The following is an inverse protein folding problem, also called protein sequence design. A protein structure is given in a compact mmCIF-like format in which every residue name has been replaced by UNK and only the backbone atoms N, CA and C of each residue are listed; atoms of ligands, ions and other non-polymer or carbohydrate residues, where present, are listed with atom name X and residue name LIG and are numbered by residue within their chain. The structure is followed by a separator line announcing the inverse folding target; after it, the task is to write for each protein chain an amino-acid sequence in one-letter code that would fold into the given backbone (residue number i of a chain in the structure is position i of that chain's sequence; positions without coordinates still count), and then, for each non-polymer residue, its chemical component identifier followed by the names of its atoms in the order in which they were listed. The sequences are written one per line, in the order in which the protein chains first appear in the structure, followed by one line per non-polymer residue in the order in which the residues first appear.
data_IF_945930715706
#
_entry.id   IF_945930715706
#
_cell.length_a   1.000
_cell.length_b   1.000
_cell.length_c   1.000
_cell.angle_alpha   90.00
_cell.angle_beta   90.00
_cell.angle_gamma   90.00
#
_symmetry.space_group_name_H-M   'P 1'
#
loop_
_entity.id
_entity.type
_entity.pdbx_description
1 polymer ?
#
# COMPACT_ATOMS: atom_id res chain seq x y z
N UNK A 1 6.76 0.74 -8.22
CA UNK A 1 7.20 2.10 -7.09
C UNK A 1 8.69 1.92 -7.15
N UNK A 2 9.38 1.12 -7.25
CA UNK A 2 11.03 1.44 -7.06
C UNK A 2 11.24 1.16 -5.58
N UNK A 3 10.43 0.38 -4.95
CA UNK A 3 11.08 -0.27 -3.39
C UNK A 3 11.54 -1.60 -3.80
N UNK A 4 12.32 -2.09 -3.10
CA UNK A 4 12.85 -3.43 -3.20
C UNK A 4 11.65 -4.64 -3.67
N UNK A 5 10.75 -4.79 -3.29
CA UNK A 5 9.58 -5.99 -3.54
C UNK A 5 9.34 -5.80 -4.61
N UNK A 6 8.71 -4.81 -5.21
CA UNK A 6 8.45 -4.72 -6.60
C UNK A 6 9.26 -4.32 -7.89
N UNK A 7 10.10 -4.18 -7.37
CA UNK A 7 11.51 -3.88 -8.52
C UNK A 7 11.66 -5.70 -8.93
N UNK A 8 12.31 -6.89 -7.34
CA UNK A 8 12.68 -7.86 -7.62
C UNK A 8 11.99 -8.39 -8.45
N UNK A 9 10.32 -8.03 -8.28
CA UNK A 9 9.21 -9.07 -9.10
C UNK A 9 9.23 -8.77 -10.69
N UNK A 10 9.49 -7.69 -10.77
CA UNK A 10 9.94 -6.81 -12.00
C UNK A 10 11.11 -7.53 -12.69
N UNK A 11 12.03 -7.47 -11.98
CA UNK A 11 13.58 -8.03 -12.43
C UNK A 11 13.29 -9.35 -12.83
N UNK A 12 12.55 -10.29 -11.75
CA UNK A 12 12.50 -11.65 -11.96
C UNK A 12 11.45 -12.04 -13.22
N UNK A 13 10.87 -11.10 -13.26
CA UNK A 13 9.84 -11.60 -14.55
C UNK A 13 10.03 -10.78 -15.62
N UNK A 14 11.49 -9.90 -16.35
CA UNK A 14 12.11 -9.71 -17.20
C UNK A 14 12.09 -10.66 -18.12
N UNK A 15 12.99 -11.76 -18.09
CA UNK A 15 13.45 -12.76 -19.19
C UNK A 15 12.17 -13.10 -19.64
N UNK A 16 10.96 -13.19 -18.74
CA UNK A 16 9.84 -14.16 -19.35
C UNK A 16 9.12 -13.29 -20.72
N UNK A 17 9.45 -11.57 -20.52
CA UNK A 17 8.66 -10.85 -21.29
C UNK A 17 9.37 -10.36 -22.02
N UNK A 18 9.28 -10.01 -23.72
CA UNK A 18 10.12 -9.47 -24.98
C UNK A 18 9.92 -7.67 -24.32
N UNK A 19 8.44 -7.40 -24.46
CA UNK A 19 7.73 -6.16 -24.05
C UNK A 19 7.35 -6.64 -22.02
N UNK A 20 8.02 -4.98 -21.61
CA UNK A 20 7.33 -5.49 -20.34
C UNK A 20 6.80 -4.10 -19.76
N UNK A 21 5.48 -3.76 -19.73
CA UNK A 21 5.25 -2.45 -19.25
C UNK A 21 5.34 -2.17 -17.83
N UNK A 22 5.83 -1.54 -17.23
CA UNK A 22 5.61 -0.70 -15.70
C UNK A 22 5.21 -0.07 -15.49
N UNK A 23 4.26 0.19 -14.53
CA UNK A 23 3.30 1.67 -13.79
C UNK A 23 3.64 1.84 -12.72
N UNK A 24 3.75 3.18 -12.67
CA UNK A 24 3.67 3.99 -10.93
C UNK A 24 3.03 5.03 -11.22
N UNK A 25 2.67 5.08 -9.59
CA UNK A 25 1.74 6.65 -9.56
C UNK A 25 1.97 7.15 -8.38
N UNK A 26 1.59 8.60 -8.06
CA UNK A 26 2.65 9.28 -7.39
C UNK A 26 2.36 10.66 -7.61
N UNK A 27 2.44 11.31 -6.54
CA UNK A 27 1.82 12.84 -6.61
C UNK A 27 3.29 13.49 -7.07
N UNK A 28 2.91 15.14 -8.19
CA UNK A 28 4.19 15.50 -8.83
C UNK A 28 5.45 15.74 -7.96
N UNK A 29 6.63 14.92 -8.34
CA UNK A 29 7.78 14.92 -7.78
C UNK A 29 7.87 14.14 -6.59
N UNK A 30 6.88 12.88 -6.31
CA UNK A 30 7.01 12.14 -5.35
C UNK A 30 8.66 11.12 -6.04
N UNK A 31 9.32 10.97 -4.40
CA UNK A 31 10.64 9.73 -4.59
C UNK A 31 10.63 8.26 -5.50
N UNK A 32 8.91 8.16 -5.30
CA UNK A 32 8.74 6.83 -5.45
C UNK A 32 8.81 6.80 -7.42
N UNK A 33 7.91 7.78 -7.86
CA UNK A 33 7.92 8.24 -9.12
C UNK A 33 9.79 8.05 -9.75
N UNK A 34 10.80 8.92 -9.03
CA UNK A 34 11.88 8.66 -9.62
C UNK A 34 12.63 7.24 -9.53
N UNK A 35 12.52 6.81 -8.14
CA UNK A 35 12.72 5.31 -7.90
C UNK A 35 12.19 4.21 -9.55
N UNK A 36 11.11 4.34 -9.10
CA UNK A 36 10.40 3.58 -10.36
C UNK A 36 10.58 3.91 -11.93
N UNK A 37 11.11 4.99 -12.59
CA UNK A 37 11.56 5.59 -13.27
C UNK A 37 13.20 4.78 -13.70
N UNK A 38 13.72 4.80 -12.58
CA UNK A 38 15.02 4.25 -12.74
C UNK A 38 15.54 2.74 -12.89
N UNK A 39 14.35 2.31 -12.10
CA UNK A 39 14.55 1.05 -11.93
C UNK A 39 13.71 0.42 -13.40
N UNK A 40 12.91 1.29 -14.22
CA UNK A 40 11.98 0.70 -15.00
C UNK A 40 13.43 0.83 -15.89
N UNK A 41 14.16 2.04 -15.97
CA UNK A 41 15.15 2.17 -17.28
C UNK A 41 16.07 0.99 -17.28
N UNK A 42 16.54 0.48 -16.39
CA UNK A 42 17.85 -0.38 -15.91
C UNK A 42 17.29 -1.74 -16.35
N UNK A 43 15.69 -2.16 -16.42
CA UNK A 43 14.73 -3.19 -16.46
C UNK A 43 14.86 -2.98 -18.14
N UNK A 44 14.94 -2.23 -18.83
CA UNK A 44 14.41 -1.50 -20.16
C UNK A 44 13.49 -1.86 -20.50
N UNK A 45 12.17 -1.08 -20.02
CA UNK A 45 10.85 -1.50 -19.45
C UNK A 45 9.90 -0.31 -20.40
N UNK A 46 8.88 -0.66 -21.01
CA UNK A 46 8.14 0.74 -21.48
C UNK A 46 7.56 1.27 -20.17
N UNK A 47 7.86 1.89 -19.22
CA UNK A 47 7.72 3.19 -18.43
C UNK A 47 6.34 4.10 -18.21
N UNK A 48 5.49 3.64 -17.73
CA UNK A 48 4.40 4.52 -17.61
C UNK A 48 3.67 5.36 -15.91
N UNK A 49 4.44 6.38 -15.94
CA UNK A 49 4.02 7.34 -14.84
C UNK A 49 2.49 7.89 -15.10
N UNK A 50 1.98 7.87 -13.61
CA UNK A 50 0.77 8.85 -13.17
C UNK A 50 1.16 9.40 -12.42
N UNK A 51 1.45 11.19 -12.62
CA UNK A 51 1.81 11.96 -11.98
C UNK A 51 -0.05 12.46 -11.21
N UNK A 52 0.07 12.45 -9.84
CA UNK A 52 -1.42 12.69 -9.60
C UNK A 52 -1.07 14.06 -8.65
N UNK A 53 -2.49 14.91 -8.97
CA UNK A 53 -2.97 16.06 -8.29
C UNK A 53 -3.82 16.27 -7.15
N UNK A 54 -3.98 17.06 -6.26
CA UNK A 54 -4.78 16.49 -4.98
C UNK A 54 -6.34 16.41 -5.41
N UNK A 55 -6.93 17.00 -6.99
CA UNK A 55 -7.96 17.17 -7.36
C UNK A 55 -8.46 16.17 -7.87
N UNK A 56 -7.44 15.27 -8.81
CA UNK A 56 -7.37 13.73 -8.96
C UNK A 56 -7.90 12.56 -8.37
N UNK A 57 -7.09 13.18 -7.08
CA UNK A 57 -7.15 11.79 -5.81
C UNK A 57 -8.76 12.17 -5.76
N UNK A 58 -9.64 13.56 -4.96
CA UNK A 58 -10.51 13.67 -4.52
C UNK A 58 -12.10 13.30 -5.76
N UNK A 59 -11.25 13.31 -7.13
CA UNK A 59 -11.85 12.97 -8.06
C UNK A 59 -12.75 11.30 -8.14
N UNK A 60 -11.22 10.55 -8.12
CA UNK A 60 -11.81 9.44 -7.97
C UNK A 60 -12.34 8.66 -6.44
N UNK A 61 -12.12 8.95 -5.30
CA UNK A 61 -12.06 8.83 -4.40
C UNK A 61 -13.76 8.39 -4.19
N UNK A 62 -14.55 8.69 -4.43
CA UNK A 62 -15.80 7.86 -3.95
C UNK A 62 -15.95 6.90 -4.75
N UNK A 63 -15.53 6.65 -6.10
CA UNK A 63 -15.04 5.16 -6.26
C UNK A 63 -14.11 3.87 -5.94
N UNK A 64 -12.97 4.75 -5.51
CA UNK A 64 -12.03 3.91 -4.82
C UNK A 64 -12.92 3.78 -3.10
N UNK A 65 -13.76 4.67 -2.58
CA UNK A 65 -14.13 4.05 -1.18
C UNK A 65 -15.40 2.62 -1.76
N UNK A 66 -16.15 2.73 -2.68
CA UNK A 66 -16.71 2.44 -3.16
C UNK A 66 -15.99 0.57 -3.35
N UNK A 67 -14.98 0.67 -4.39
CA UNK A 67 -14.24 -0.24 -4.63
C UNK A 67 -13.61 -1.47 -3.53
N UNK A 68 -13.01 -0.77 -2.42
CA UNK A 68 -12.11 -0.53 -1.09
C UNK A 68 -13.49 -1.30 -0.03
N UNK A 69 -14.64 -0.80 -0.10
CA UNK A 69 -15.27 -0.54 0.70
C UNK A 69 -15.00 -0.58 2.33
N UNK A 70 -14.30 0.14 2.28
CA UNK A 70 -13.62 0.85 3.49
C UNK A 70 -13.33 2.71 3.19
N UNK A 71 -13.39 2.89 4.35
CA UNK A 71 -12.82 4.30 5.53
C UNK A 71 -11.82 4.28 5.80
N UNK A 72 -10.81 3.22 6.12
CA UNK A 72 -9.37 3.54 6.81
C UNK A 72 -8.99 4.39 5.57
N UNK A 73 -8.46 5.32 6.99
CA UNK A 73 -7.85 6.62 6.13
C UNK A 73 -6.29 6.21 5.66
N UNK A 74 -5.47 5.29 6.41
CA UNK A 74 -3.94 4.77 5.67
C UNK A 74 -3.97 3.97 4.41
N UNK A 75 -5.01 3.42 4.50
CA UNK A 75 -5.55 2.15 3.61
C UNK A 75 -6.03 3.16 2.16
N UNK A 76 -6.54 3.91 2.64
CA UNK A 76 -7.23 4.39 1.19
C UNK A 76 -6.30 5.93 0.95
N UNK A 77 -5.62 6.08 1.33
CA UNK A 77 -4.20 6.98 1.49
C UNK A 77 -3.56 6.48 -0.10
N UNK A 78 -3.18 4.85 0.03
CA UNK A 78 -2.61 4.13 -0.54
C UNK A 78 -3.52 3.30 -1.82
N UNK A 79 -4.92 2.87 -1.43
CA UNK A 79 -5.40 2.88 -2.68
C UNK A 79 -6.08 3.69 -3.58
N UNK A 80 -6.36 4.89 -3.50
CA UNK A 80 -6.03 6.24 -4.44
C UNK A 80 -4.84 6.26 -5.18
N UNK A 81 -4.02 6.04 -5.12
CA UNK A 81 -2.59 5.75 -6.30
C UNK A 81 -2.55 4.11 -7.09
N UNK A 82 -2.92 3.59 -6.30
CA UNK A 82 -3.15 1.95 -6.85
C UNK A 82 -4.18 1.76 -7.61
N UNK A 83 -5.14 2.61 -7.09
CA UNK A 83 -6.38 2.98 -8.57
C UNK A 83 -6.13 3.34 -9.58
N UNK A 84 -5.35 4.51 -9.48
CA UNK A 84 -4.73 5.53 -10.83
C UNK A 84 -4.23 4.62 -11.13
N UNK A 85 -2.78 3.89 -11.25
CA UNK A 85 -1.99 3.13 -11.51
C UNK A 85 -2.81 1.86 -12.32
N UNK A 86 -3.51 1.58 -11.79
CA UNK A 86 -4.29 0.30 -12.54
C UNK A 86 -5.49 0.67 -13.60
N UNK A 87 -5.41 1.74 -13.69
CA UNK A 87 -6.84 2.29 -14.41
C UNK A 87 -5.43 3.12 -15.55
N UNK A 88 -4.42 3.22 -15.44
CA UNK A 88 -3.20 3.49 -16.65
C UNK A 88 -3.09 1.89 -17.32
N UNK A 89 -2.80 1.41 -16.26
CA UNK A 89 -2.39 -0.09 -16.93
C UNK A 89 -3.51 -1.29 -17.97
N UNK A 90 -4.92 -0.71 -17.48
CA UNK A 90 -5.80 -1.24 -19.00
C UNK A 90 -5.62 -1.38 -20.17
N UNK A 91 -5.01 0.08 -20.89
CA UNK A 91 -4.47 -0.10 -21.92
C UNK A 91 -3.70 -0.69 -22.57
N UNK A 92 -3.02 -1.20 -21.69
CA UNK A 92 -1.70 -2.40 -22.00
C UNK A 92 -1.15 -3.30 -21.67
N UNK A 93 -1.86 -3.99 -20.91
CA UNK A 93 -1.51 -5.14 -20.49
C UNK A 93 -3.30 -5.87 -19.68
N UNK A 94 -3.57 -7.26 -19.40
CA UNK A 94 -4.32 -7.83 -19.15
C UNK A 94 -4.68 -7.96 -17.41
N UNK A 95 -3.17 -7.95 -16.95
CA UNK A 95 -2.58 -8.49 -15.98
C UNK A 95 -1.54 -7.79 -14.61
N UNK A 96 -1.42 -7.46 -13.90
CA UNK A 96 -0.04 -7.17 -13.00
C UNK A 96 0.29 -7.70 -12.71
N UNK A 97 1.53 -7.65 -11.69
CA UNK A 97 2.38 -8.18 -10.84
C UNK A 97 2.64 -7.06 -9.74
N UNK A 98 1.89 -7.31 -8.33
CA UNK A 98 3.01 -6.50 -7.41
C UNK A 98 3.66 -6.73 -6.05
N UNK A 99 4.30 -6.44 -5.93
CA UNK A 99 5.38 -6.89 -4.64
C UNK A 99 4.90 -6.56 -3.36
N UNK A 100 3.76 -7.09 -3.07
CA UNK A 100 3.07 -6.90 -1.71
C UNK A 100 3.43 -8.14 -1.22
N UNK A 101 3.90 -8.39 -0.08
CA UNK A 101 4.09 -9.31 0.90
C UNK A 101 5.55 -10.03 0.93
N UNK A 102 6.31 -8.90 0.68
CA UNK A 102 7.56 -8.43 0.90
C UNK A 102 8.33 -8.11 2.07
N UNK A 103 7.17 -7.41 3.03
CA UNK A 103 7.03 -6.59 4.20
C UNK A 103 7.02 -7.46 4.93
N UNK A 104 5.77 -8.13 5.23
CA UNK A 104 5.21 -9.09 5.91
C UNK A 104 6.29 -10.58 5.78
N UNK A 105 6.36 -11.16 4.77
CA UNK A 105 7.59 -12.53 4.78
C UNK A 105 8.93 -12.09 5.13
N UNK A 106 9.49 -10.94 5.11
CA UNK A 106 10.94 -10.82 5.41
C UNK A 106 11.01 -9.39 6.17
N UNK A 107 10.29 -9.14 6.89
CA UNK A 107 10.67 -8.42 8.00
C UNK A 107 10.99 -6.78 7.40
N UNK A 108 10.13 -6.16 6.48
CA UNK A 108 10.39 -5.43 5.92
C UNK A 108 10.15 -3.55 6.31
N UNK A 109 8.97 -3.53 7.88
CA UNK A 109 8.64 -2.64 8.50
C UNK A 109 9.59 -2.11 9.58
N UNK A 110 10.00 -0.23 9.55
CA UNK A 110 10.58 -0.28 10.27
C UNK A 110 10.57 -0.65 11.70
N UNK A 111 9.38 -0.64 12.26
CA UNK A 111 8.83 -0.38 13.75
C UNK A 111 9.61 -2.33 14.03
N UNK A 112 9.51 -3.12 13.21
CA UNK A 112 10.05 -4.38 13.61
C UNK A 112 11.71 -4.34 13.77
N UNK A 113 12.35 -3.47 13.38
CA UNK A 113 13.85 -3.21 14.35
C UNK A 113 13.71 -2.98 15.56
N UNK A 114 12.74 -2.64 16.54
CA UNK A 114 12.40 -2.04 17.86
C UNK A 114 12.44 -3.59 19.03
N UNK A 115 11.80 -4.68 17.98
CA UNK A 115 11.40 -5.87 18.67
C UNK A 115 12.55 -6.58 18.84
N UNK A 116 12.47 -7.46 20.34
CA UNK A 116 13.15 -8.27 20.54
C UNK A 116 13.08 -9.64 19.60
N UNK A 117 14.20 -10.19 18.93
CA UNK A 117 14.44 -11.26 17.83
C UNK A 117 13.52 -12.19 18.16
N UNK A 118 13.49 -12.61 19.29
CA UNK A 118 12.54 -14.34 19.46
C UNK A 118 11.23 -13.32 19.51
N UNK A 119 10.65 -12.40 19.21
CA UNK A 119 9.23 -12.27 19.37
C UNK A 119 8.98 -11.74 18.20
N UNK A 120 9.67 -11.45 17.07
CA UNK A 120 9.91 -11.45 15.32
C UNK A 120 9.19 -12.52 14.47
N UNK A 121 9.26 -13.86 14.73
CA UNK A 121 8.58 -14.42 14.06
C UNK A 121 6.65 -14.67 14.14
N UNK A 122 6.47 -14.28 15.50
CA UNK A 122 4.66 -14.22 15.95
C UNK A 122 4.77 -12.83 15.18
N UNK A 123 5.09 -11.62 15.32
CA UNK A 123 4.42 -10.60 14.87
C UNK A 123 4.56 -10.76 13.53
N UNK A 124 5.50 -11.56 12.48
CA UNK A 124 5.86 -11.76 11.01
C UNK A 124 4.35 -12.90 10.33
N UNK A 125 3.90 -13.78 11.56
CA UNK A 125 3.04 -14.33 11.12
C UNK A 125 1.22 -13.48 11.46
N UNK A 126 1.29 -12.51 12.56
CA UNK A 126 0.58 -11.92 12.79
C UNK A 126 0.37 -10.92 11.57
N UNK A 127 1.07 -10.33 11.17
CA UNK A 127 1.16 -9.16 9.64
C UNK A 127 0.53 -9.57 8.12
N UNK A 128 1.00 -10.76 8.84
CA UNK A 128 0.65 -11.87 7.74
C UNK A 128 -0.46 -12.02 7.44
N UNK A 129 -1.29 -13.00 8.26
CA UNK A 129 -2.40 -12.48 8.80
C UNK A 129 -3.45 -11.68 8.04
N UNK A 130 -3.04 -10.40 8.78
CA UNK A 130 -3.98 -9.28 8.33
C UNK A 130 -3.79 -8.73 7.22
N UNK A 131 -3.34 -9.27 5.87
CA UNK A 131 -3.24 -8.68 4.77
C UNK A 131 -4.28 -8.85 4.09
N UNK A 132 -5.48 -9.44 4.37
CA UNK A 132 -6.77 -9.78 3.75
C UNK A 132 -7.36 -8.72 3.99
N UNK A 133 -7.23 -7.81 4.86
CA UNK A 133 -8.07 -6.72 5.03
C UNK A 133 -7.29 -5.25 5.04
N UNK A 134 -5.79 -5.96 4.54
CA UNK A 134 -4.77 -4.45 4.55
C UNK A 134 -4.29 -4.30 2.92
N UNK A 135 -3.22 -4.94 2.55
CA UNK A 135 -2.59 -4.34 1.29
C UNK A 135 -3.22 -5.47 0.70
N UNK A 136 -3.64 -6.62 0.50
CA UNK A 136 -4.37 -7.67 -0.24
C UNK A 136 -5.55 -7.07 -0.89
N UNK A 137 -6.55 -7.01 0.21
CA UNK A 137 -8.15 -6.18 -0.14
C UNK A 137 -8.03 -5.09 -0.77
N UNK A 138 -6.13 -4.04 -1.00
CA UNK A 138 -6.52 -2.79 -1.54
C UNK A 138 -5.69 -3.54 -3.26
N UNK A 139 -5.01 -4.42 -3.10
CA UNK A 139 -3.77 -4.88 -4.70
C UNK A 139 -5.28 -5.42 -5.59
N UNK A 140 -5.83 -6.70 -4.63
CA UNK A 140 -7.17 -6.96 -5.38
C UNK A 140 -8.51 -6.10 -5.80
N UNK A 141 -8.97 -5.46 -5.07
CA UNK A 141 -10.13 -4.44 -5.15
C UNK A 141 -9.62 -3.16 -6.03
N UNK A 142 -8.41 -2.55 -6.22
CA UNK A 142 -8.28 -1.43 -7.20
C UNK A 142 -7.19 -1.87 -8.44
N UNK A 143 -6.95 -3.02 -8.23
CA UNK A 143 -6.81 -3.79 -9.96
C UNK A 143 -8.46 -4.25 -10.80
N UNK A 144 -9.28 -4.98 -9.56
CA UNK A 144 -10.38 -5.67 -10.41
C UNK A 144 -11.58 -4.82 -10.50
N UNK A 145 -11.40 -3.23 -10.24
CA UNK A 145 -12.02 -2.17 -10.53
C UNK A 145 -11.90 -1.52 -11.92
N UNK A 146 -10.64 -2.47 -12.58
CA UNK A 146 -10.77 -1.96 -14.00
C UNK A 146 -10.35 -3.31 -14.62
N UNK A 147 -11.02 -4.15 -14.15
CA UNK A 147 -11.09 -5.86 -15.29
C UNK A 147 -10.25 -6.97 -15.12
N UNK A 148 -8.76 -5.97 -14.89
CA UNK A 148 -8.10 -6.43 -14.73
C UNK A 148 -7.21 -7.17 -14.09
N UNK A 149 -6.46 -8.78 -13.93
CA UNK A 149 -6.27 -9.83 -13.16
C UNK A 149 -4.85 -8.85 -11.95
N UNK A 150 -4.68 -9.37 -10.73
CA UNK A 150 -3.89 -8.84 -9.85
C UNK A 150 -2.43 -10.15 -9.40
N UNK A 151 -1.31 -10.32 -9.62
CA UNK A 151 -0.85 -11.68 -8.88
C UNK A 151 0.46 -10.97 -8.08
N UNK A 152 0.74 -11.45 -6.71
CA UNK A 152 1.57 -11.05 -5.90
C UNK A 152 2.09 -12.41 -4.98
N UNK A 153 3.40 -12.43 -6.43
CA UNK A 153 3.97 -13.93 -6.37
C UNK A 153 5.04 -13.76 -5.58
N UNK A 154 5.14 -12.75 -4.78
CA UNK A 154 5.99 -13.05 -2.84
C UNK A 154 5.11 -13.90 -2.28
N UNK A 155 3.97 -13.96 -2.04
CA UNK A 155 2.69 -14.72 -1.79
C UNK A 155 2.32 -15.74 -2.34
N UNK A 156 3.14 -16.52 -3.33
CA UNK A 156 2.90 -18.13 -3.79
C UNK A 156 3.41 -18.85 -2.38
N UNK A 157 2.44 -19.75 -2.41
CA UNK A 157 2.16 -20.74 -1.42
C UNK A 157 3.74 -21.34 -1.21
N UNK A 158 4.06 -21.64 -2.35
CA UNK A 158 5.96 -22.63 -1.98
C UNK A 158 6.75 -21.50 -1.51
N UNK A 159 6.77 -20.06 -1.79
CA UNK A 159 7.55 -19.02 -1.67
C UNK A 159 7.03 -18.62 -0.26
N UNK A 160 5.76 -18.61 0.45
CA UNK A 160 5.58 -19.06 1.77
C UNK A 160 5.87 -19.52 2.71
N UNK A 161 5.92 -20.69 2.09
CA UNK A 161 6.17 -22.19 3.18
C UNK A 161 7.54 -21.76 2.88
N UNK A 162 8.68 -21.50 1.90
CA UNK A 162 10.07 -21.11 2.16
C UNK A 162 10.40 -20.34 2.97
N UNK A 163 9.68 -19.22 3.16
CA UNK A 163 9.99 -18.09 4.01
C UNK A 163 9.68 -18.22 5.10
N UNK A 164 8.72 -18.91 5.67
CA UNK A 164 8.60 -19.19 7.34
C UNK A 164 9.62 -20.22 7.60
N UNK A 165 10.50 -20.74 6.92
CA UNK A 165 11.47 -21.53 7.18
C UNK A 165 12.82 -21.08 7.39
N UNK A 166 12.76 -19.32 7.01
CA UNK A 166 14.09 -19.14 7.17
C UNK A 166 14.22 -18.74 8.43
N UNK A 167 15.15 -18.76 8.92
CA UNK A 167 15.64 -18.24 10.35
C UNK A 167 15.81 -16.32 10.52
N UNK A 168 14.96 -15.84 11.33
CA UNK A 168 14.36 -14.96 10.96
C UNK A 168 15.55 -13.81 11.26
N UNK A 169 16.99 -14.14 11.84
CA UNK A 169 17.73 -13.16 11.86
C UNK A 169 18.54 -13.32 10.13
N UNK A 170 18.31 -13.77 9.36
CA UNK A 170 18.70 -13.54 8.11
C UNK A 170 17.15 -12.75 7.32
N UNK A 171 16.24 -12.28 7.92
CA UNK A 171 14.90 -11.44 7.57
C UNK A 171 15.35 -9.77 8.29
N UNK A 172 15.89 -10.04 9.61
CA UNK A 172 16.62 -8.67 10.02
C UNK A 172 18.27 -9.02 10.65
N UNK A 173 18.31 -8.34 10.00
CA UNK A 173 20.41 -8.46 10.69
C UNK A 173 21.12 -6.95 10.35
N UNK A 174 21.69 -7.12 11.45
CA UNK A 174 22.53 -5.49 12.10
C UNK A 174 21.41 -4.74 11.89
N UNK A 175 20.39 -4.30 11.87
CA UNK A 175 19.62 -3.12 11.52
C UNK A 175 18.76 -2.97 10.36
N UNK A 176 19.42 -4.25 9.33
CA UNK A 176 19.01 -3.85 8.20
C UNK A 176 17.50 -4.77 7.83
N UNK A 177 16.59 -4.56 7.59
CA UNK A 177 15.48 -5.12 7.25
C UNK A 177 15.50 -5.67 5.53
N UNK A 178 14.77 -6.63 5.87
CA UNK A 178 14.76 -7.74 4.39
C UNK A 178 16.14 -8.35 4.01
N UNK A 179 17.31 -7.80 4.83
CA UNK A 179 18.54 -8.62 4.63
C UNK A 179 18.45 -9.73 3.68
N UNK A 180 17.96 -10.68 3.93
CA UNK A 180 17.93 -12.01 2.63
C UNK A 180 17.69 -11.42 1.53
N UNK A 181 16.49 -10.57 1.04
CA UNK A 181 16.03 -10.39 -0.05
C UNK A 181 16.47 -9.67 -0.74
N UNK A 182 17.41 -8.46 0.02
CA UNK A 182 18.17 -7.83 -0.29
C UNK A 182 19.42 -8.23 -1.06
N UNK A 183 19.68 -9.29 -0.41
CA UNK A 183 21.07 -10.26 -0.95
C UNK A 183 20.16 -11.02 -2.27
N UNK A 184 19.14 -11.60 -2.76
CA UNK A 184 18.95 -11.74 -3.50
C UNK A 184 18.96 -10.96 -4.94
N UNK A 185 18.49 -9.48 -4.63
CA UNK A 185 18.06 -8.45 -5.25
C UNK A 185 19.75 -7.92 -6.00
N UNK A 186 20.54 -8.24 -5.10
CA UNK A 186 22.24 -7.50 -5.41
C UNK A 186 22.61 -8.01 -7.05
N UNK A 187 22.64 -9.10 -7.09
CA UNK A 187 22.85 -9.26 -8.54
C UNK A 187 21.51 -8.72 -9.85
N UNK A 188 20.53 -8.44 -9.41
CA UNK A 188 19.27 -8.37 -10.26
C UNK A 188 19.02 -7.17 -10.38
N UNK A 189 19.83 -5.93 -9.46
CA UNK A 189 18.88 -4.83 -9.41
C UNK A 189 20.08 -3.31 -9.29
N UNK A 190 20.01 -2.45 -9.69
CA UNK A 190 20.98 -1.51 -8.98
C UNK A 190 21.34 -1.09 -8.00
N UNK A 191 22.34 -1.01 -6.84
CA UNK A 191 22.62 -0.47 -5.90
C UNK A 191 21.61 0.23 -5.15
N UNK A 192 21.31 1.45 -5.43
CA UNK A 192 20.81 2.31 -5.41
C UNK A 192 19.22 2.04 -4.72
N UNK A 193 18.48 0.72 -5.55
CA UNK A 193 17.29 0.12 -5.66
C UNK A 193 17.50 -1.09 -4.32
N UNK A 194 18.38 -2.02 -4.31
CA UNK A 194 18.76 -3.10 -3.73
C UNK A 194 19.13 -2.01 -1.88
N UNK A 195 19.16 -1.35 -1.70
CA UNK A 195 19.78 -0.24 -0.60
C UNK A 195 18.67 0.60 0.10
N UNK A 196 17.95 1.02 -1.06
CA UNK A 196 16.91 2.15 -0.90
C UNK A 196 16.00 1.63 0.40
N UNK A 197 16.10 2.87 1.50
CA UNK A 197 15.37 2.36 2.92
C UNK A 197 13.73 2.41 2.40
N UNK A 198 13.12 1.39 3.06
CA UNK A 198 11.44 1.31 3.18
C UNK A 198 10.44 2.81 3.32
N UNK A 199 10.05 2.76 2.14
CA UNK A 199 8.84 3.79 2.33
C UNK A 199 7.29 3.54 2.57
N UNK A 200 6.35 3.57 3.41
CA UNK A 200 5.19 2.63 2.96
C UNK A 200 4.59 3.58 1.41
N UNK A 201 4.06 2.84 0.91
CA UNK A 201 3.02 3.05 -0.40
C UNK A 201 2.83 4.76 -1.15
N UNK A 202 1.83 5.03 0.25
CA UNK A 202 1.33 6.63 -0.04
C UNK A 202 2.29 7.72 0.99
N UNK A 203 3.16 7.27 1.74
CA UNK A 203 5.04 8.02 1.76
C UNK A 203 5.49 7.94 0.35
N UNK A 204 5.92 7.22 0.33
CA UNK A 204 6.95 7.24 -1.23
C UNK A 204 6.21 7.79 -2.26
N UNK A 205 4.63 7.94 -2.62
CA UNK A 205 4.02 8.34 -3.39
C UNK A 205 4.11 9.81 -3.30
N UNK A 206 4.36 10.26 -2.04
CA UNK A 206 4.47 11.44 -1.92
C UNK A 206 2.49 11.96 -1.09
N UNK A 207 1.96 11.38 -1.17
CA UNK A 207 0.38 11.93 -0.37
C UNK A 207 0.85 12.51 0.84
N UNK A 208 1.40 12.38 1.63
CA UNK A 208 1.77 12.76 3.02
C UNK A 208 0.54 13.15 3.52
N UNK A 209 0.41 14.15 3.92
CA UNK A 209 -0.75 14.73 5.02
C UNK A 209 -1.96 15.84 4.14
N UNK A 210 -1.81 15.54 2.46
CA UNK A 210 -2.65 16.31 1.76
C UNK A 210 -4.49 16.06 1.92
N UNK A 211 -4.75 14.82 1.78
CA UNK A 211 -6.17 14.39 2.27
C UNK A 211 -6.68 14.59 3.56
N UNK A 212 -5.84 14.75 4.51
CA UNK A 212 -6.34 15.19 5.73
C UNK A 212 -5.89 16.44 6.13
N UNK A 213 -5.29 17.48 5.47
CA UNK A 213 -5.59 18.85 5.47
C UNK A 213 -6.85 19.45 4.19
N UNK A 214 -7.21 18.63 3.48
CA UNK A 214 -8.64 19.19 2.67
C UNK A 214 -9.61 18.80 3.90
N UNK A 215 -9.65 17.57 4.41
CA UNK A 215 -10.84 17.10 5.28
C UNK A 215 -10.72 18.44 6.75
N UNK A 216 -9.95 18.71 7.03
CA UNK A 216 -9.38 19.39 8.05
C UNK A 216 -10.23 20.90 7.82
N UNK A 217 -9.88 21.88 6.18
CA UNK A 217 -10.70 22.32 5.91
C UNK A 217 -12.33 22.59 5.75
N UNK A 218 -12.28 21.44 5.21
CA UNK A 218 -13.75 20.94 5.16
C UNK A 218 -14.74 20.98 5.35
N UNK A 219 -14.05 20.48 6.33
CA UNK A 219 -15.12 19.74 8.03
C UNK A 219 -15.06 20.76 9.46
N UNK A 220 -15.82 21.18 9.91
CA UNK A 220 -15.59 22.55 10.84
C UNK A 220 -15.55 21.30 12.31
N UNK A 221 -14.66 21.79 13.53
CA UNK A 221 -14.68 21.17 14.37
C UNK A 221 -16.22 20.70 14.91
N UNK A 222 -16.95 21.56 15.21
CA UNK A 222 -18.44 21.37 15.21
C UNK A 222 -18.72 20.16 14.50
N UNK A 223 -19.15 20.13 13.13
CA UNK A 223 -19.36 18.83 12.79
C UNK A 223 -18.60 17.78 12.54
N UNK A 224 -17.78 17.78 13.11
CA UNK A 224 -17.03 16.40 13.38
C UNK A 224 -17.38 16.33 14.92
N UNK A 225 -17.21 16.81 15.91
CA UNK A 225 -17.87 16.23 17.43
C UNK A 225 -19.39 15.76 17.21
N UNK A 226 -19.87 16.60 16.57
CA UNK A 226 -21.29 16.28 16.23
C UNK A 226 -21.74 14.67 15.92
N UNK A 227 -20.83 14.41 14.91
CA UNK A 227 -20.66 13.03 13.67
C UNK A 227 -20.12 11.81 14.33
N UNK A 228 -18.68 12.41 14.55
CA UNK A 228 -17.71 11.12 14.82
C UNK A 228 -18.23 10.04 15.77
N UNK A 229 -19.28 10.04 16.14
CA UNK A 229 -19.72 8.82 17.15
C UNK A 229 -20.86 8.22 16.07
N UNK A 230 -21.00 7.23 15.69
CA UNK A 230 -21.97 6.47 14.72
C UNK A 230 -22.81 5.43 15.60
N UNK A 231 -23.94 5.58 15.05
CA UNK A 231 -25.23 4.90 15.88
C UNK A 231 -24.98 3.38 16.33
N UNK A 232 -23.76 2.74 15.73
CA UNK A 232 -23.70 1.44 16.30
C UNK A 232 -22.54 1.48 17.19
N UNK A 233 -21.82 2.72 17.79
CA UNK A 233 -21.28 2.84 18.68
C UNK A 233 -19.22 3.07 18.12
N UNK A 234 -19.23 2.83 16.76
CA UNK A 234 -17.87 3.31 16.63
C UNK A 234 -17.38 4.64 16.35
N UNK A 235 -16.29 5.08 16.47
CA UNK A 235 -15.68 5.97 16.59
C UNK A 235 -14.51 6.82 15.87
N UNK A 236 -15.36 7.55 15.13
CA UNK A 236 -14.14 8.21 14.01
C UNK A 236 -13.04 8.91 15.16
N UNK A 237 -11.69 9.05 14.44
CA UNK A 237 -10.96 9.92 14.95
C UNK A 237 -9.95 10.99 14.39
N UNK A 238 -10.24 10.97 13.28
CA UNK A 238 -9.97 12.36 12.43
C UNK A 238 -11.15 12.62 11.64
N UNK A 239 -10.93 14.26 10.96
CA UNK A 239 -11.98 14.86 10.12
C UNK A 239 -11.70 14.07 8.43
N UNK A 240 -10.63 13.45 8.59
CA UNK A 240 -10.25 12.46 7.42
C UNK A 240 -11.16 11.43 7.14
N UNK A 241 -11.18 10.31 8.52
CA UNK A 241 -12.06 9.61 8.63
C UNK A 241 -13.35 9.95 8.59
N UNK A 242 -14.09 11.15 8.79
CA UNK A 242 -15.46 11.53 8.69
C UNK A 242 -15.46 12.12 7.62
N UNK A 243 -14.42 12.65 6.73
CA UNK A 243 -14.90 12.52 5.34
C UNK A 243 -15.18 11.09 4.37
N UNK A 244 -14.23 10.44 4.58
CA UNK A 244 -14.66 9.18 3.80
C UNK A 244 -15.55 8.35 4.42
N UNK A 245 -16.33 8.48 5.40
CA UNK A 245 -17.34 7.77 6.01
C UNK A 245 -18.63 8.15 5.33
N UNK A 246 -18.65 9.80 5.34
CA UNK A 246 -19.74 10.20 4.56
C UNK A 246 -19.63 9.86 3.23
N UNK A 247 -18.68 9.92 2.44
CA UNK A 247 -18.68 8.97 1.15
C UNK A 247 -19.23 7.50 0.90
N UNK A 248 -18.34 6.86 2.01
CA UNK A 248 -19.15 5.46 2.49
C UNK A 248 -20.33 5.04 2.36
N UNK A 249 -20.93 6.18 3.66
CA UNK A 249 -22.20 6.06 3.66
C UNK A 249 -23.51 5.94 2.40
N UNK A 250 -22.51 7.03 1.77
CA UNK A 250 -23.54 7.63 0.65
C UNK A 250 -23.52 6.04 -0.36
N UNK A 251 -22.78 5.56 -0.82
CA UNK A 251 -22.71 3.83 -1.10
C UNK A 251 -23.47 2.88 -0.41
N UNK A 252 -23.07 3.05 1.06
CA UNK A 252 -23.40 1.79 1.67
C UNK A 252 -24.65 1.70 2.57
N UNK A 253 -25.18 2.87 2.65
CA UNK A 253 -25.73 3.44 3.85
C UNK A 253 -25.49 3.23 5.20
N UNK A 254 -25.97 3.49 5.78
CA UNK A 254 -25.34 3.09 7.75
C UNK A 254 -25.62 1.75 8.09
N UNK A 255 -24.60 0.83 8.42
CA UNK A 255 -24.34 -0.45 9.04
C UNK A 255 -24.18 -0.73 10.13
N UNK A 256 -24.77 -1.38 10.65
CA UNK A 256 -24.75 -2.20 12.25
C UNK A 256 -23.09 -2.55 12.53
N UNK A 257 -22.79 -3.21 11.94
CA UNK A 257 -21.51 -3.64 11.95
C UNK A 257 -20.04 -3.37 10.87
N UNK A 258 -19.67 -2.98 11.31
CA UNK A 258 -18.32 -2.13 10.55
C UNK A 258 -17.09 -3.03 10.95
N UNK A 259 -17.18 -3.84 11.96
CA UNK A 259 -15.62 -4.96 12.05
C UNK A 259 -15.11 -5.47 11.10
N UNK A 260 -15.42 -5.24 10.08
CA UNK A 260 -14.90 -5.65 8.92
C UNK A 260 -14.01 -4.80 8.28
N UNK A 261 -14.18 -3.56 8.42
CA UNK A 261 -14.03 -2.35 7.70
C UNK A 261 -12.04 -1.88 7.52
N UNK A 262 -11.40 -2.49 8.88
CA UNK A 262 -10.31 -3.06 9.56
C UNK A 262 -9.85 -1.08 9.98
N UNK A 263 -8.98 -0.94 10.34
CA UNK A 263 -8.33 0.17 11.07
C UNK A 263 -7.13 0.05 11.04
N UNK A 264 -6.13 0.35 10.02
CA UNK A 264 -4.91 0.46 9.86
C UNK A 264 -3.85 1.01 11.00
N UNK A 265 -2.89 -0.06 12.05
CA UNK A 265 -2.04 0.15 12.66
C UNK A 265 -1.24 1.77 12.56
N UNK A 266 -1.88 2.70 13.73
CA UNK A 266 -0.98 3.91 13.72
C UNK A 266 -1.91 5.14 12.65
N UNK A 267 -3.01 4.88 12.20
CA UNK A 267 -3.86 5.56 11.67
C UNK A 267 -3.75 7.10 12.60
N UNK A 268 -4.31 8.18 12.07
CA UNK A 268 -4.34 9.42 12.27
C UNK A 268 -5.33 9.26 13.69
N UNK A 269 -4.95 9.33 14.62
CA UNK A 269 -5.74 9.82 15.96
C UNK A 269 -5.59 11.03 16.23
N UNK A 270 -6.31 12.29 15.84
CA UNK A 270 -6.41 13.59 16.29
C UNK A 270 -6.71 13.99 17.37
N UNK A 271 -8.11 12.99 17.79
CA UNK A 271 -8.82 12.84 18.68
C UNK A 271 -8.92 11.81 19.40
N UNK A 272 -8.58 10.94 20.41
CA UNK A 272 -8.84 9.64 21.27
C UNK A 272 -10.08 9.73 21.67
N UNK A 273 -10.66 8.34 21.38
CA UNK A 273 -11.70 8.25 22.39
C UNK A 273 -11.31 8.30 23.84
N UNK A 274 -11.84 9.03 24.61
CA UNK A 274 -12.06 9.10 26.20
C UNK A 274 -12.75 8.00 26.46
#
# INVERSE_FOLDING_TARGET
SGGLDSSVVAALARPYREKMHTFAAGVVGAPDLHYARYAAEFLKAEHHECSVTLNEMLAVLPDVIYHMETFDALLLRSSILHYLASQRAIDYVPALFSGEGGDELFAGYDYLKALPIAQLPQELDDITGRLHNTALQRVDRCIQAHGITGWVPILDPEVMSFASRIPVEYKLRQGVEKWILRKVAEPLLPVEIVHRPKAKFWQGGGVGDLLANHANQAISDHDFFAERRLPNGWTLHSKEELLYYRIFKEHFGELDHLDWVGRTKGAPVQYPAV
#
